data_IF_631201166314
#
_entry.id   IF_631201166314
#
_cell.length_a   1.000
_cell.length_b   1.000
_cell.length_c   1.000
_cell.angle_alpha   90.00
_cell.angle_beta   90.00
_cell.angle_gamma   90.00
#
_symmetry.space_group_name_H-M   'P 1'
#
loop_
_entity.id
_entity.type
_entity.pdbx_description
1 polymer ?
#
# COMPACT_ATOMS: atom_id res chain seq x y z
N UNK A 1 -2.38 -26.16 -34.48
CA UNK A 1 -2.42 -24.84 -34.00
C UNK A 1 -3.05 -24.81 -32.90
N UNK A 2 -3.16 -24.79 -31.75
CA UNK A 2 -3.92 -24.38 -30.41
C UNK A 2 -2.95 -25.13 -29.20
N UNK A 3 -1.88 -23.94 -28.92
CA UNK A 3 -1.15 -24.16 -28.01
C UNK A 3 -0.84 -22.37 -26.91
N UNK A 4 -1.50 -21.27 -27.76
CA UNK A 4 -1.54 -20.41 -27.57
C UNK A 4 -2.28 -19.58 -26.48
N UNK A 5 -3.36 -19.67 -26.67
CA UNK A 5 -4.43 -19.34 -25.53
C UNK A 5 -3.94 -19.74 -23.94
N UNK A 6 -3.76 -21.17 -23.90
CA UNK A 6 -3.36 -21.54 -22.24
C UNK A 6 -2.22 -20.81 -21.69
N UNK A 7 -1.03 -20.65 -22.26
CA UNK A 7 0.15 -20.34 -22.29
C UNK A 7 0.28 -19.07 -22.05
N UNK A 8 -0.90 -17.80 -22.68
CA UNK A 8 -1.41 -16.61 -22.49
C UNK A 8 -2.14 -16.69 -20.79
N UNK A 9 -2.87 -17.32 -21.03
CA UNK A 9 -3.68 -17.17 -19.46
C UNK A 9 -2.47 -17.33 -18.42
N UNK A 10 -1.85 -18.17 -18.05
CA UNK A 10 -0.55 -18.49 -17.41
C UNK A 10 0.18 -17.41 -16.86
N UNK A 11 0.32 -16.70 -17.90
CA UNK A 11 0.97 -15.68 -17.96
C UNK A 11 0.40 -14.07 -17.36
N UNK A 12 -0.44 -14.31 -17.58
CA UNK A 12 -1.55 -12.87 -17.77
C UNK A 12 -2.38 -13.01 -16.08
N UNK A 13 -2.46 -14.05 -15.51
CA UNK A 13 -3.51 -14.31 -14.57
C UNK A 13 -2.28 -14.81 -12.93
N UNK A 14 -1.27 -15.49 -13.39
CA UNK A 14 -0.44 -15.76 -12.45
C UNK A 14 0.84 -15.05 -12.12
N UNK A 15 1.63 -14.63 -13.63
CA UNK A 15 2.64 -14.71 -13.96
C UNK A 15 2.93 -12.86 -13.80
N UNK A 16 1.89 -12.05 -14.49
CA UNK A 16 1.71 -10.39 -14.14
C UNK A 16 1.91 -10.40 -12.98
N UNK A 17 0.74 -10.38 -12.37
CA UNK A 17 0.46 -10.04 -10.97
C UNK A 17 1.60 -10.08 -10.31
N UNK A 18 2.18 -10.86 -10.06
CA UNK A 18 3.74 -11.34 -9.33
C UNK A 18 4.64 -10.17 -9.73
N UNK A 19 4.90 -10.04 -10.73
CA UNK A 19 5.95 -8.78 -11.26
C UNK A 19 5.13 -7.62 -10.59
N UNK A 20 3.68 -7.03 -10.94
CA UNK A 20 2.98 -5.76 -10.44
C UNK A 20 3.93 -5.91 -8.71
N UNK A 21 3.03 -7.22 -7.88
CA UNK A 21 3.79 -6.73 -7.16
C UNK A 21 5.32 -6.55 -6.80
N UNK A 22 6.44 -7.26 -7.03
CA UNK A 22 7.45 -6.61 -7.24
C UNK A 22 8.08 -5.11 -7.35
N UNK A 23 7.42 -4.64 -8.80
CA UNK A 23 7.03 -3.29 -9.66
C UNK A 23 6.62 -2.77 -7.80
N UNK A 24 5.46 -2.60 -7.61
CA UNK A 24 5.33 -2.02 -6.16
C UNK A 24 6.75 -1.96 -5.14
N UNK A 25 7.01 -2.98 -4.96
CA UNK A 25 7.89 -3.27 -3.90
C UNK A 25 9.64 -2.41 -4.16
N UNK A 26 9.98 -2.40 -6.02
CA UNK A 26 10.91 -1.68 -6.19
C UNK A 26 10.91 -0.42 -6.03
N UNK A 27 9.64 0.13 -6.60
CA UNK A 27 9.99 1.72 -6.80
C UNK A 27 9.65 2.43 -5.30
N UNK A 28 8.87 1.28 -4.50
CA UNK A 28 9.00 2.19 -3.05
C UNK A 28 10.53 1.99 -2.19
N UNK A 29 11.24 0.91 -2.37
CA UNK A 29 12.28 0.56 -2.11
C UNK A 29 13.79 1.03 -2.39
N UNK A 30 13.97 0.95 -4.00
CA UNK A 30 14.91 1.14 -4.79
C UNK A 30 14.65 2.84 -5.03
N UNK A 31 15.71 3.67 -4.18
CA UNK A 31 16.27 5.19 -4.19
C UNK A 31 16.99 5.14 -5.47
N UNK A 32 17.26 5.80 -6.67
CA UNK A 32 17.87 5.71 -8.00
C UNK A 32 18.59 7.59 -7.70
N UNK A 33 20.02 7.57 -7.93
CA UNK A 33 20.93 8.36 -7.79
C UNK A 33 20.22 9.90 -8.43
N UNK A 34 19.38 9.60 -8.93
CA UNK A 34 18.47 11.42 -9.77
C UNK A 34 17.09 11.11 -10.81
N UNK A 35 16.48 12.33 -10.43
CA UNK A 35 15.13 12.36 -10.99
C UNK A 35 15.16 11.55 -12.86
N UNK A 36 16.00 11.14 -13.44
CA UNK A 36 16.14 10.81 -14.50
C UNK A 36 16.35 9.52 -14.69
N UNK A 37 16.92 8.89 -13.95
CA UNK A 37 17.08 7.48 -13.35
C UNK A 37 15.73 6.93 -12.97
N UNK A 38 15.14 7.71 -12.35
CA UNK A 38 14.20 7.01 -11.62
C UNK A 38 12.77 7.17 -12.43
N UNK A 39 12.36 8.43 -12.99
CA UNK A 39 11.99 8.37 -14.30
C UNK A 39 11.90 7.68 -15.55
N UNK A 40 13.72 6.82 -15.79
CA UNK A 40 13.53 5.94 -16.27
C UNK A 40 13.58 4.49 -16.30
N UNK A 41 13.71 4.20 -14.79
CA UNK A 41 13.36 3.22 -14.29
C UNK A 41 11.63 2.97 -14.56
N UNK A 42 10.92 3.62 -14.12
CA UNK A 42 9.68 3.95 -13.73
C UNK A 42 9.02 3.70 -15.33
N UNK A 43 9.71 4.01 -16.29
CA UNK A 43 9.01 3.74 -17.45
C UNK A 43 9.86 2.11 -18.12
N UNK A 44 10.73 2.10 -17.50
CA UNK A 44 10.98 0.50 -18.34
C UNK A 44 10.18 -0.74 -17.42
N UNK A 45 9.16 -0.22 -16.37
CA UNK A 45 8.67 -0.96 -15.62
C UNK A 45 6.87 -0.82 -16.19
N UNK A 46 6.65 0.43 -17.15
CA UNK A 46 5.24 0.47 -17.76
C UNK A 46 4.97 -0.39 -18.81
N UNK A 47 6.45 -0.92 -19.30
CA UNK A 47 6.61 -1.90 -20.44
C UNK A 47 5.95 -3.53 -20.52
N UNK A 48 6.17 -3.29 -19.14
CA UNK A 48 5.40 -4.80 -18.37
C UNK A 48 4.76 -5.05 -18.01
N UNK A 49 3.74 -3.44 -17.80
CA UNK A 49 2.48 -3.60 -17.46
C UNK A 49 1.53 -3.09 -19.02
N UNK A 50 1.45 -3.94 -20.19
CA UNK A 50 0.70 -3.49 -21.22
C UNK A 50 -0.52 -3.76 -21.77
N UNK A 51 -1.15 -4.36 -20.43
CA UNK A 51 -2.73 -4.15 -20.18
C UNK A 51 -3.68 -3.13 -19.78
N UNK A 52 -4.17 -1.70 -20.66
CA UNK A 52 -4.54 -0.81 -19.98
C UNK A 52 -5.53 -1.67 -19.07
N UNK A 53 -6.09 -1.31 -17.66
CA UNK A 53 -7.30 -1.82 -16.62
C UNK A 53 -8.52 -0.93 -17.05
N UNK A 54 -9.86 -1.94 -17.17
CA UNK A 54 -10.97 -1.15 -17.07
C UNK A 54 -11.16 -1.58 -15.36
N UNK A 55 -11.83 -0.88 -14.96
CA UNK A 55 -12.19 -1.15 -13.57
C UNK A 55 -13.64 -1.25 -13.90
N UNK A 56 -14.06 -2.93 -13.70
CA UNK A 56 -15.41 -3.36 -13.79
C UNK A 56 -16.50 -2.66 -13.05
N UNK A 57 -17.56 -2.79 -13.31
CA UNK A 57 -18.93 -2.17 -12.30
C UNK A 57 -18.58 -2.57 -11.02
N UNK A 58 -18.87 -4.12 -11.31
CA UNK A 58 -18.61 -4.61 -9.84
C UNK A 58 -17.77 -5.87 -10.23
N UNK A 59 -17.02 -6.77 -8.71
CA UNK A 59 -15.78 -7.74 -9.46
C UNK A 59 -16.97 -8.83 -8.97
N UNK A 60 -16.55 -9.66 -9.64
CA UNK A 60 -16.79 -11.51 -9.47
C UNK A 60 -16.16 -12.19 -8.34
N UNK A 61 -14.61 -11.61 -8.09
CA UNK A 61 -13.96 -12.63 -6.73
C UNK A 61 -13.35 -11.34 -6.69
N UNK A 62 -12.98 -12.02 -5.20
CA UNK A 62 -11.79 -11.54 -4.00
C UNK A 62 -10.76 -11.01 -5.08
N UNK A 63 -10.04 -12.67 -5.77
CA UNK A 63 -8.52 -12.47 -6.44
C UNK A 63 -8.60 -11.10 -8.02
N UNK A 64 -9.63 -10.78 -8.19
CA UNK A 64 -10.23 -9.97 -9.56
C UNK A 64 -9.88 -8.55 -8.77
N UNK A 65 -10.56 -8.46 -7.54
CA UNK A 65 -10.74 -6.97 -6.43
C UNK A 65 -8.68 -6.51 -6.33
N UNK A 66 -8.56 -7.83 -5.95
CA UNK A 66 -6.73 -7.64 -5.45
C UNK A 66 -6.02 -7.17 -6.72
N UNK A 67 -5.92 -8.09 -7.81
CA UNK A 67 -5.84 -8.26 -9.18
C UNK A 67 -5.59 -6.62 -9.87
N UNK A 68 -7.12 -6.21 -9.71
CA UNK A 68 -7.06 -4.50 -10.35
C UNK A 68 -6.57 -3.23 -8.97
N UNK A 69 -6.91 -3.59 -7.63
CA UNK A 69 -5.88 -2.98 -6.96
C UNK A 69 -4.37 -2.60 -6.58
N UNK A 70 -3.91 -3.30 -6.87
CA UNK A 70 -2.62 -3.84 -7.28
C UNK A 70 -1.99 -3.07 -8.34
N UNK A 71 -2.53 -3.14 -9.83
CA UNK A 71 -2.41 -2.65 -10.88
C UNK A 71 -2.53 -0.92 -10.45
N UNK A 72 -3.67 -0.49 -10.05
CA UNK A 72 -4.12 0.82 -9.49
C UNK A 72 -3.14 1.49 -8.58
N UNK A 73 -2.36 0.76 -8.01
CA UNK A 73 -1.74 0.96 -7.02
C UNK A 73 -0.04 1.63 -7.18
N UNK A 74 0.19 0.30 -8.27
CA UNK A 74 1.48 0.13 -9.16
C UNK A 74 1.57 1.25 -9.92
N UNK A 75 0.17 1.67 -10.75
CA UNK A 75 0.12 3.07 -11.36
C UNK A 75 0.74 4.72 -10.73
N UNK A 76 -0.32 4.18 -9.27
CA UNK A 76 0.17 5.82 -8.66
C UNK A 76 1.64 5.93 -7.94
N UNK A 77 1.93 4.64 -7.73
CA UNK A 77 3.44 4.47 -6.77
C UNK A 77 4.61 4.94 -8.64
N UNK A 78 3.97 4.63 -9.23
CA UNK A 78 5.12 4.89 -10.28
C UNK A 78 4.99 6.54 -10.74
N UNK A 79 4.00 7.34 -10.70
CA UNK A 79 3.58 8.70 -11.42
C UNK A 79 4.72 9.40 -9.80
N UNK A 80 4.58 9.01 -8.57
CA UNK A 80 5.05 9.33 -7.34
C UNK A 80 6.95 9.29 -7.41
N UNK A 81 6.93 8.07 -7.56
CA UNK A 81 8.39 8.10 -8.21
C UNK A 81 8.92 8.74 -9.39
N UNK A 82 7.90 9.19 -10.08
CA UNK A 82 8.67 10.03 -11.27
C UNK A 82 8.55 11.64 -10.62
N UNK A 83 8.42 12.03 -9.56
CA UNK A 83 8.35 13.39 -8.93
C UNK A 83 9.65 13.70 -8.49
N UNK A 84 9.94 14.93 -8.41
CA UNK A 84 11.23 15.25 -7.93
C UNK A 84 10.35 16.19 -6.40
N UNK A 85 10.78 15.61 -5.47
CA UNK A 85 10.15 16.33 -4.10
C UNK A 85 10.72 18.28 -3.53
N UNK A 86 12.12 18.41 -4.50
CA UNK A 86 12.41 19.75 -4.68
C UNK A 86 11.52 20.97 -5.62
N UNK A 87 10.54 20.55 -6.74
CA UNK A 87 9.85 21.04 -7.04
C UNK A 87 7.96 21.14 -6.89
N UNK A 88 7.54 22.36 -7.24
CA UNK A 88 5.96 22.18 -7.00
C UNK A 88 5.17 21.22 -7.58
N UNK A 89 3.85 20.85 -7.24
CA UNK A 89 3.08 19.85 -8.34
C UNK A 89 3.24 20.22 -9.65
N UNK A 90 3.01 21.56 -9.70
CA UNK A 90 2.66 22.36 -11.08
C UNK A 90 3.89 21.92 -12.47
N UNK A 91 5.34 21.90 -11.54
CA UNK A 91 6.20 21.93 -12.29
C UNK A 91 6.85 20.58 -12.98
N UNK A 92 5.90 19.23 -11.90
CA UNK A 92 6.57 18.00 -12.23
C UNK A 92 5.58 17.60 -13.64
N UNK A 93 6.52 16.33 -14.32
CA UNK A 93 6.81 16.15 -15.87
C UNK A 93 4.83 15.72 -16.36
N UNK A 94 4.72 16.40 -17.09
CA UNK A 94 2.88 16.30 -17.51
C UNK A 94 2.79 14.93 -17.57
N UNK A 95 3.82 13.64 -17.94
CA UNK A 95 3.53 12.63 -17.89
C UNK A 95 3.18 11.75 -16.88
N UNK A 96 3.80 11.87 -15.65
CA UNK A 96 3.70 11.61 -14.63
C UNK A 96 2.33 11.97 -13.99
N UNK A 97 1.79 13.41 -14.16
CA UNK A 97 0.62 13.75 -13.31
C UNK A 97 -0.39 12.89 -14.28
N UNK A 98 -0.43 13.05 -15.28
CA UNK A 98 -1.56 12.31 -16.30
C UNK A 98 -1.39 10.80 -15.94
N UNK A 99 -0.37 10.19 -15.48
CA UNK A 99 -0.50 9.07 -14.77
C UNK A 99 -1.42 9.03 -13.63
N UNK A 100 -1.03 9.78 -13.15
CA UNK A 100 -1.65 10.13 -11.33
C UNK A 100 -3.35 10.95 -11.43
N UNK A 101 -3.45 11.04 -12.40
CA UNK A 101 -4.96 11.57 -12.06
C UNK A 101 -5.97 10.80 -12.79
N UNK A 102 -5.05 9.67 -13.75
CA UNK A 102 -5.64 8.51 -14.31
C UNK A 102 -6.03 7.40 -13.43
N UNK A 103 -4.61 6.82 -12.56
CA UNK A 103 -4.76 5.80 -11.34
C UNK A 103 -5.92 6.24 -10.10
N UNK A 104 -5.94 7.78 -9.53
CA UNK A 104 -6.50 7.99 -8.39
C UNK A 104 -8.19 8.48 -9.01
N UNK A 105 -8.15 8.21 -10.39
CA UNK A 105 -9.55 7.96 -10.66
C UNK A 105 -10.07 6.51 -10.62
N UNK A 106 -9.33 6.02 -11.22
CA UNK A 106 -9.30 4.32 -10.88
C UNK A 106 -9.22 3.55 -9.64
N UNK A 107 -8.62 4.42 -8.48
CA UNK A 107 -9.08 4.20 -7.17
C UNK A 107 -10.41 4.20 -6.57
N UNK A 108 -10.75 5.56 -6.69
CA UNK A 108 -12.21 5.70 -6.50
C UNK A 108 -13.01 4.81 -7.19
N UNK A 109 -12.80 4.35 -8.65
CA UNK A 109 -13.38 3.19 -9.13
C UNK A 109 -13.89 1.93 -8.37
N UNK A 110 -12.59 1.88 -8.32
CA UNK A 110 -12.00 0.38 -7.60
C UNK A 110 -13.13 0.13 -6.76
N UNK A 111 -12.99 1.34 -5.38
CA UNK A 111 -13.51 1.39 -4.12
C UNK A 111 -15.09 1.35 -4.47
N UNK A 112 -16.00 1.89 -5.63
CA UNK A 112 -17.50 1.90 -6.12
C UNK A 112 -17.87 -0.14 -6.14
N UNK A 113 -16.66 -0.20 -7.04
CA UNK A 113 -16.76 -1.69 -7.30
C UNK A 113 -16.76 -2.80 -5.97
N UNK A 114 -15.70 -2.68 -5.40
CA UNK A 114 -15.31 -3.30 -4.19
C UNK A 114 -16.31 -3.40 -2.88
N UNK A 115 -17.00 -2.06 -2.79
CA UNK A 115 -18.06 -1.87 -1.99
C UNK A 115 -19.51 -2.60 -2.07
N UNK A 116 -19.39 -2.59 -3.91
CA UNK A 116 -20.69 -3.40 -4.45
C UNK A 116 -20.72 -4.62 -4.23
N UNK A 117 -19.37 -5.60 -3.90
CA UNK A 117 -18.92 -6.63 -4.25
C UNK A 117 -18.90 -7.16 -3.17
N UNK A 118 -18.71 -6.46 -2.11
CA UNK A 118 -18.77 -6.87 -0.32
C UNK A 118 -20.25 -6.83 0.01
N UNK A 119 -21.26 -5.81 -0.58
CA UNK A 119 -22.52 -5.68 0.00
C UNK A 119 -23.09 -7.08 -0.84
N UNK A 120 -22.69 -7.60 -1.89
CA UNK A 120 -23.52 -8.90 -2.42
C UNK A 120 -22.88 -9.92 -1.96
N UNK A 121 -21.78 -10.11 -1.88
CA UNK A 121 -20.86 -11.35 -1.51
C UNK A 121 -20.81 -11.74 -0.28
N UNK A 122 -20.73 -10.71 0.99
CA UNK A 122 -20.02 -10.84 2.43
C UNK A 122 -20.33 -12.02 3.23
N UNK A 123 -21.59 -12.64 2.75
CA UNK A 123 -22.76 -13.99 3.78
C UNK A 123 -21.85 -14.62 3.27
N UNK A 124 -21.56 -14.88 1.92
CA UNK A 124 -20.97 -15.86 1.28
C UNK A 124 -19.05 -16.11 1.23
N UNK A 125 -18.96 -15.01 2.27
CA UNK A 125 -16.98 -15.19 2.13
C UNK A 125 -16.98 -16.35 3.49
N UNK A 126 -15.65 -16.87 2.90
CA UNK A 126 -14.73 -17.71 4.22
C UNK A 126 -13.75 -17.05 5.05
N UNK A 127 -13.68 -17.50 6.35
CA UNK A 127 -12.71 -16.34 6.93
C UNK A 127 -11.62 -15.88 6.53
N UNK A 128 -10.76 -16.71 5.74
CA UNK A 128 -9.63 -16.56 4.91
C UNK A 128 -10.40 -15.47 4.01
N UNK A 129 -11.21 -15.11 2.90
CA UNK A 129 -11.15 -14.24 2.48
C UNK A 129 -12.35 -13.20 3.31
N UNK A 130 -12.38 -12.75 4.09
CA UNK A 130 -12.82 -11.98 4.94
C UNK A 130 -11.59 -11.60 5.31
N UNK A 131 -10.47 -11.94 5.61
CA UNK A 131 -8.93 -11.65 5.96
C UNK A 131 -8.29 -10.95 4.99
N UNK A 132 -8.53 -11.53 3.75
CA UNK A 132 -8.42 -10.95 2.41
C UNK A 132 -9.18 -9.68 1.87
N UNK A 133 -10.32 -9.45 2.19
CA UNK A 133 -11.07 -8.70 1.82
C UNK A 133 -10.62 -7.37 2.94
N UNK A 134 -10.57 -7.33 4.24
CA UNK A 134 -9.75 -6.33 5.04
C UNK A 134 -8.64 -5.94 5.01
N UNK A 135 -7.10 -7.00 3.86
CA UNK A 135 -6.27 -6.52 3.29
C UNK A 135 -6.18 -5.63 2.50
N UNK A 136 -7.57 -5.97 1.98
CA UNK A 136 -7.52 -5.08 0.65
C UNK A 136 -8.00 -3.68 0.56
N UNK A 137 -8.58 -3.86 1.58
CA UNK A 137 -9.26 -2.09 2.41
C UNK A 137 -8.30 -1.50 3.07
N UNK A 138 -7.53 -1.95 3.95
CA UNK A 138 -6.15 -1.82 3.99
C UNK A 138 -5.12 -1.04 3.23
N UNK A 139 -5.24 -1.92 2.32
CA UNK A 139 -4.11 -1.62 0.97
C UNK A 139 -4.97 -0.22 0.03
N UNK A 140 -6.36 -0.18 -0.54
CA UNK A 140 -7.12 0.78 -0.51
C UNK A 140 -6.80 2.41 0.45
N UNK A 141 -7.40 2.27 1.55
CA UNK A 141 -7.30 2.70 1.96
C UNK A 141 -5.94 3.69 2.43
N UNK A 142 -4.64 2.89 2.27
CA UNK A 142 -3.51 3.44 2.31
C UNK A 142 -3.07 4.25 1.19
N UNK A 143 -3.58 3.42 -0.26
CA UNK A 143 -3.27 4.78 -1.40
C UNK A 143 -4.26 5.77 -1.60
N UNK A 144 -5.43 5.48 -0.80
CA UNK A 144 -6.12 6.94 -1.07
C UNK A 144 -5.56 7.82 -0.17
N UNK A 145 -5.22 7.42 1.14
CA UNK A 145 -4.29 8.90 2.12
C UNK A 145 -2.97 9.30 0.58
N UNK A 146 -2.49 8.36 0.26
CA UNK A 146 -1.46 8.49 -0.52
C UNK A 146 -1.19 9.45 -1.40
N UNK A 147 -2.62 8.99 -2.54
CA UNK A 147 -3.54 10.09 -3.73
C UNK A 147 -3.82 11.15 -3.04
N UNK A 148 -4.68 11.53 -2.05
CA UNK A 148 -5.51 12.34 -1.24
C UNK A 148 -4.42 13.84 -0.52
N UNK A 149 -2.99 13.38 -0.07
CA UNK A 149 -2.36 14.49 0.36
C UNK A 149 -1.52 15.51 -0.77
N UNK A 150 -2.08 14.58 -2.13
CA UNK A 150 -1.34 15.60 -3.42
C UNK A 150 -1.55 16.99 -2.96
N UNK A 151 -0.62 17.96 -3.05
CA UNK A 151 -0.98 19.46 -3.37
C UNK A 151 -1.70 20.14 -4.54
N UNK A 152 -2.38 20.96 -4.12
CA UNK A 152 -3.28 21.82 -5.11
C UNK A 152 -2.20 22.11 -6.04
N UNK A 153 -2.38 22.19 -7.99
CA UNK A 153 -2.12 22.66 -8.42
C UNK A 153 -1.73 24.26 -8.90
N UNK A 154 -2.20 25.30 -7.64
CA UNK A 154 -2.12 26.57 -7.09
C UNK A 154 -0.82 26.15 -6.17
N UNK A 155 -0.51 25.33 -5.65
CA UNK A 155 0.81 25.50 -4.78
C UNK A 155 1.91 25.78 -5.31
N UNK A 156 2.76 26.88 -5.23
CA UNK A 156 4.21 26.79 -5.83
C UNK A 156 5.23 26.25 -4.63
N UNK A 157 5.12 25.94 -3.68
CA UNK A 157 6.23 25.05 -2.63
C UNK A 157 6.45 23.96 -3.40
N UNK A 158 7.60 23.61 -2.95
CA UNK A 158 8.54 22.38 -3.01
C UNK A 158 7.25 20.94 -2.50
N UNK A 159 6.95 20.05 -3.27
CA UNK A 159 6.12 18.77 -2.65
C UNK A 159 6.57 18.71 -1.05
N UNK A 160 7.84 18.08 -0.37
CA UNK A 160 8.30 18.33 0.93
C UNK A 160 7.71 18.92 1.68
N UNK A 161 7.79 20.66 1.55
CA UNK A 161 7.11 21.46 2.51
C UNK A 161 5.65 21.48 2.03
N UNK A 162 4.48 21.37 1.03
CA UNK A 162 3.56 21.05 0.74
C UNK A 162 2.91 19.83 1.16
N UNK A 163 3.53 18.68 1.46
CA UNK A 163 2.87 17.41 2.16
C UNK A 163 3.22 17.70 3.28
N UNK A 164 2.89 18.36 4.01
CA UNK A 164 3.00 18.31 5.57
C UNK A 164 1.52 18.13 6.74
N UNK A 165 2.14 18.05 7.81
CA UNK A 165 1.55 17.21 8.94
C UNK A 165 -0.46 18.33 8.57
N UNK A 166 -0.49 18.93 8.17
CA UNK A 166 -1.78 19.45 8.39
C UNK A 166 -2.60 19.16 7.71
N UNK A 167 -2.20 18.68 6.02
CA UNK A 167 -2.57 18.03 4.95
C UNK A 167 -2.99 16.37 5.58
N UNK A 168 -2.54 15.53 6.49
CA UNK A 168 -2.58 14.30 7.04
C UNK A 168 -4.10 14.31 7.94
N UNK A 169 -4.18 15.83 8.77
CA UNK A 169 -5.56 15.77 9.70
C UNK A 169 -6.29 15.74 9.12
N UNK A 170 -7.06 15.39 7.79
CA UNK A 170 -8.18 15.38 7.02
C UNK A 170 -8.30 13.72 6.79
N UNK A 171 -7.05 12.77 7.06
CA UNK A 171 -7.03 11.66 6.77
C UNK A 171 -7.14 10.83 8.57
N UNK A 172 -7.63 11.33 9.11
CA UNK A 172 -7.34 10.40 10.77
C UNK A 172 -8.44 9.47 10.85
N UNK A 173 -9.30 9.50 10.49
CA UNK A 173 -10.32 8.56 9.94
C UNK A 173 -9.77 7.24 9.30
N UNK A 174 -9.42 7.44 8.12
CA UNK A 174 -8.89 6.34 6.84
C UNK A 174 -7.48 5.63 7.93
N UNK A 175 -6.37 6.38 8.76
CA UNK A 175 -5.55 5.94 9.89
C UNK A 175 -6.12 5.03 10.60
N UNK A 176 -7.48 5.29 11.18
CA UNK A 176 -7.39 4.31 12.54
C UNK A 176 -8.04 3.34 11.36
N UNK A 177 -8.84 3.36 10.62
CA UNK A 177 -9.50 2.68 9.47
C UNK A 177 -8.17 1.32 9.27
N UNK A 178 -7.35 1.58 9.15
CA UNK A 178 -5.83 0.86 8.86
C UNK A 178 -5.73 0.30 9.84
N UNK A 179 -5.58 1.03 11.18
CA UNK A 179 -5.34 -0.01 12.45
C UNK A 179 -6.19 -0.71 12.84
N UNK A 180 -7.53 -0.51 12.31
CA UNK A 180 -8.73 -1.50 13.38
C UNK A 180 -9.00 -2.57 12.27
N UNK A 181 -8.63 -2.73 11.30
CA UNK A 181 -8.90 -3.80 10.59
C UNK A 181 -7.06 -4.27 10.40
N UNK A 182 -5.69 -4.04 10.63
CA UNK A 182 -4.97 -4.77 11.16
C UNK A 182 -5.06 -5.72 12.97
N UNK A 183 -5.41 -4.66 13.31
CA UNK A 183 -5.56 -5.62 14.68
C UNK A 183 -6.25 -7.08 14.35
N UNK A 184 -7.45 -7.66 13.68
CA UNK A 184 -7.86 -9.07 13.73
C UNK A 184 -6.83 -9.78 13.12
N UNK A 185 -7.02 -8.99 11.95
CA UNK A 185 -5.45 -10.38 10.95
C UNK A 185 -4.26 -10.38 11.47
N UNK A 186 -3.81 -9.72 12.88
CA UNK A 186 -2.60 -9.79 13.37
C UNK A 186 -2.96 -10.75 14.50
N UNK A 187 -4.47 -10.76 15.10
CA UNK A 187 -4.57 -11.69 16.28
C UNK A 187 -4.93 -12.83 15.49
N UNK A 188 -5.36 -13.14 14.42
CA UNK A 188 -5.55 -14.44 13.39
C UNK A 188 -4.20 -15.30 13.16
N UNK A 189 -3.54 -14.04 12.75
CA UNK A 189 -1.91 -15.11 12.87
C UNK A 189 -1.23 -15.48 13.94
N UNK A 190 -1.18 -14.76 14.84
CA UNK A 190 -1.17 -15.20 15.98
C UNK A 190 -1.64 -16.56 17.05
N UNK A 191 -2.69 -16.93 16.41
CA UNK A 191 -3.63 -17.81 17.19
C UNK A 191 -3.42 -18.72 16.30
N UNK A 192 -2.84 -18.64 14.99
CA UNK A 192 -2.70 -19.92 13.79
C UNK A 192 -1.37 -19.92 13.89
N UNK A 193 -0.24 -19.01 14.85
CA UNK A 193 0.84 -19.53 15.27
C UNK A 193 0.72 -20.91 16.36
N UNK A 194 -0.38 -20.26 17.58
CA UNK A 194 -0.47 -21.12 18.76
C UNK A 194 -1.23 -22.57 18.56
N UNK A 195 -1.71 -22.46 17.52
CA UNK A 195 -2.23 -23.21 17.00
C UNK A 195 -1.45 -24.49 16.15
N UNK A 196 0.21 -24.27 16.17
CA UNK A 196 1.04 -25.21 15.57
C UNK A 196 0.74 -25.30 14.36
N UNK A 197 0.43 -24.31 13.56
CA UNK A 197 0.70 -23.40 11.94
C UNK A 197 1.93 -23.02 12.48
N UNK A 198 2.64 -23.08 10.98
CA UNK A 198 4.20 -22.41 11.06
C UNK A 198 3.94 -20.74 10.55
N UNK A 199 4.55 -20.17 11.33
CA UNK A 199 4.37 -18.46 11.33
C UNK A 199 5.17 -18.57 9.47
N UNK A 200 4.63 -17.54 9.08
CA UNK A 200 4.38 -16.92 8.07
C UNK A 200 5.66 -16.00 7.62
N UNK A 201 6.95 -16.46 7.67
CA UNK A 201 7.86 -15.47 8.01
C UNK A 201 8.37 -14.78 6.79
N UNK A 202 8.12 -15.18 5.44
CA UNK A 202 8.61 -14.52 4.60
C UNK A 202 7.33 -14.58 3.22
N UNK A 203 6.85 -13.84 2.49
CA UNK A 203 5.87 -13.76 1.46
C UNK A 203 6.72 -12.49 0.65
N UNK A 204 6.31 -13.15 -0.60
CA UNK A 204 6.11 -12.07 -1.93
C UNK A 204 5.57 -10.99 -2.66
N UNK A 205 4.03 -11.55 -1.45
CA UNK A 205 2.83 -10.56 -1.22
C UNK A 205 3.19 -9.28 -0.72
N UNK A 206 2.19 -8.17 -1.19
CA UNK A 206 2.01 -7.08 -0.17
C UNK A 206 1.09 -7.12 1.08
N UNK A 207 1.49 -6.62 2.09
CA UNK A 207 0.85 -7.26 3.40
C UNK A 207 0.64 -6.34 4.07
N UNK A 208 1.17 -6.03 5.79
CA UNK A 208 0.71 -4.96 6.40
C UNK A 208 2.02 -3.94 6.65
N UNK A 209 3.06 -4.33 6.31
CA UNK A 209 4.45 -3.70 6.89
C UNK A 209 4.57 -2.52 6.14
N UNK A 210 4.05 -2.32 4.70
CA UNK A 210 4.23 -1.17 3.93
C UNK A 210 2.74 -0.07 4.77
N UNK A 211 1.49 -0.64 4.62
CA UNK A 211 0.39 0.42 5.44
C UNK A 211 0.80 0.82 6.42
N UNK A 212 1.52 -0.39 7.83
CA UNK A 212 1.46 -0.25 9.16
C UNK A 212 2.89 0.93 9.44
N UNK A 213 3.81 1.02 8.28
CA UNK A 213 4.65 1.92 8.12
C UNK A 213 4.61 3.22 7.74
N UNK A 214 3.60 3.41 6.37
CA UNK A 214 3.30 4.05 5.88
C UNK A 214 2.23 5.58 7.71
N UNK A 215 1.62 4.46 8.24
CA UNK A 215 0.77 5.05 9.54
C UNK A 215 1.79 5.60 10.40
N UNK A 216 2.95 5.15 10.25
CA UNK A 216 3.81 5.66 11.48
C UNK A 216 4.70 6.61 11.64
N UNK A 217 4.83 6.77 10.10
CA UNK A 217 5.61 8.09 9.53
C UNK A 217 4.89 9.17 9.59
N UNK A 218 3.59 9.21 9.28
CA UNK A 218 2.65 10.30 8.43
C UNK A 218 1.36 10.86 9.40
N UNK A 219 1.03 9.76 9.91
CA UNK A 219 -0.09 10.25 10.69
C UNK A 219 0.22 11.37 12.19
N UNK A 220 -0.55 12.13 12.03
CA UNK A 220 -0.15 13.30 12.77
C UNK A 220 -0.59 12.98 14.51
N UNK A 221 -1.72 12.00 14.69
CA UNK A 221 -1.59 11.32 16.35
C UNK A 221 -0.45 10.51 16.84
N UNK A 222 -0.25 10.83 17.84
CA UNK A 222 0.61 10.05 18.42
C UNK A 222 0.20 8.49 18.83
N UNK A 223 -0.89 8.62 19.40
CA UNK A 223 -1.78 7.30 19.80
C UNK A 223 -1.74 6.26 18.41
N UNK A 224 -2.09 7.13 17.52
CA UNK A 224 -2.58 5.97 15.92
C UNK A 224 -1.26 5.45 15.78
N UNK A 225 0.13 6.73 15.52
CA UNK A 225 1.34 6.30 15.00
C UNK A 225 1.94 5.40 16.16
N UNK A 226 1.90 5.30 17.47
CA UNK A 226 2.42 4.30 18.56
C UNK A 226 1.59 2.82 18.70
N UNK A 227 0.24 3.05 18.01
CA UNK A 227 -0.40 1.75 18.38
C UNK A 227 -0.04 0.85 16.34
N UNK A 228 0.39 1.71 15.54
CA UNK A 228 0.87 1.30 14.49
C UNK A 228 2.15 0.27 14.38
N UNK A 229 2.56 1.05 15.63
CA UNK A 229 4.41 0.41 15.53
C UNK A 229 4.11 -0.98 16.42
N UNK A 230 3.34 -0.94 17.18
CA UNK A 230 3.05 -1.96 18.58
C UNK A 230 2.61 -3.55 17.94
N UNK A 231 1.57 -2.80 16.58
CA UNK A 231 0.82 -3.64 15.44
C UNK A 231 2.50 -4.43 14.54
N UNK A 232 2.83 -3.77 14.01
CA UNK A 232 4.20 -3.89 13.29
C UNK A 232 5.44 -4.91 14.11
N UNK A 233 5.52 -4.63 15.19
CA UNK A 233 6.49 -5.57 16.24
C UNK A 233 6.03 -7.00 16.74
N UNK A 234 4.19 -6.74 16.39
CA UNK A 234 3.72 -8.47 16.36
C UNK A 234 3.55 -8.98 14.99
N UNK A 235 4.07 -8.32 13.99
CA UNK A 235 3.88 -9.04 13.13
C UNK A 235 5.36 -9.66 12.32
N UNK A 236 6.18 -10.16 13.11
CA UNK A 236 7.44 -10.48 12.32
C UNK A 236 7.48 -11.04 11.17
N UNK A 237 7.50 -10.64 10.20
CA UNK A 237 7.39 -10.94 9.02
C UNK A 237 8.57 -10.08 8.24
N UNK A 238 8.56 -10.55 7.10
CA UNK A 238 9.30 -10.00 5.74
C UNK A 238 8.15 -10.00 4.64
N UNK A 239 7.52 -9.00 4.24
CA UNK A 239 7.30 -8.99 2.57
C UNK A 239 8.38 -8.42 1.80
N UNK A 240 8.54 -9.46 0.71
CA UNK A 240 9.72 -9.10 -0.21
C UNK A 240 10.86 -8.92 0.46
N UNK A 241 10.74 -6.84 0.20
CA UNK A 241 12.15 -6.52 0.36
C UNK A 241 11.62 -5.72 2.11
N UNK A 242 10.54 -5.63 2.10
CA UNK A 242 10.02 -5.05 3.19
C UNK A 242 10.22 -6.03 4.78
N UNK A 243 11.41 -6.16 5.97
CA UNK A 243 11.58 -6.64 6.93
C UNK A 243 10.47 -5.85 8.08
N UNK A 244 9.83 -6.11 9.07
CA UNK A 244 9.26 -5.63 9.94
C UNK A 244 10.13 -5.09 11.30
N UNK A 245 11.42 -6.08 11.41
CA UNK A 245 11.94 -5.55 12.41
C UNK A 245 13.09 -4.36 11.98
N UNK A 246 13.23 -4.42 10.95
CA UNK A 246 14.15 -3.41 10.26
C UNK A 246 13.55 -2.11 10.00
N UNK A 247 12.50 -2.40 9.86
CA UNK A 247 11.54 -1.47 9.48
C UNK A 247 10.85 -0.24 11.33
N UNK A 248 10.54 -1.30 12.04
CA UNK A 248 10.45 -0.62 13.27
C UNK A 248 11.84 0.28 13.80
N UNK A 249 12.98 -0.55 13.54
CA UNK A 249 14.15 0.76 13.77
C UNK A 249 14.52 1.62 12.94
N UNK A 250 14.05 1.48 11.83
CA UNK A 250 14.12 3.07 11.03
C UNK A 250 13.18 3.91 11.28
N UNK A 251 11.97 3.31 12.07
CA UNK A 251 10.93 4.36 12.33
C UNK A 251 11.38 5.36 13.60
N UNK A 252 11.66 4.32 14.21
CA UNK A 252 12.44 4.69 15.85
C UNK A 252 13.09 5.57 15.57
N UNK A 253 14.36 5.46 14.66
CA UNK A 253 15.16 6.89 14.53
C UNK A 253 14.73 7.66 13.86
N UNK A 254 13.77 7.61 13.28
CA UNK A 254 12.75 9.11 12.54
C UNK A 254 12.08 9.74 13.32
N UNK A 255 11.20 9.00 14.37
CA UNK A 255 11.00 9.56 15.56
C UNK A 255 11.61 10.11 16.67
N UNK A 256 12.96 10.35 16.45
CA UNK A 256 14.03 10.27 17.34
C UNK A 256 14.39 11.78 16.49
N UNK A 257 14.82 11.51 15.53
CA UNK A 257 15.37 13.13 14.67
C UNK A 257 13.97 13.77 14.53
N UNK A 258 13.09 13.31 14.48
CA UNK A 258 11.72 14.32 14.39
C UNK A 258 11.53 15.44 15.59
N UNK A 259 11.62 14.03 16.63
CA UNK A 259 12.01 15.01 18.24
C UNK A 259 12.90 16.12 18.22
N UNK A 260 13.89 15.66 18.06
CA UNK A 260 15.09 16.38 18.23
C UNK A 260 14.82 17.73 17.19
N UNK A 261 14.39 17.68 15.99
CA UNK A 261 14.55 18.76 15.34
C UNK A 261 13.22 19.58 16.02
N UNK A 262 12.11 19.18 16.63
CA UNK A 262 11.02 20.23 17.36
C UNK A 262 11.81 21.16 18.62
N UNK A 263 12.55 20.13 19.70
CA UNK A 263 13.48 20.42 20.52
C UNK A 263 14.00 21.94 20.06
N UNK A 264 14.92 21.37 18.68
CA UNK A 264 15.80 22.83 17.93
C UNK A 264 14.87 23.95 17.49
N UNK A 265 13.50 23.59 17.38
CA UNK A 265 12.70 24.56 16.73
C UNK A 265 12.15 25.26 18.08
N UNK A 266 11.55 25.20 19.05
CA UNK A 266 11.31 25.26 20.40
C UNK A 266 12.44 26.29 20.73
N UNK A 267 13.76 25.78 20.83
CA UNK A 267 14.81 26.72 21.50
C UNK A 267 15.38 27.85 20.57
N UNK A 268 14.71 27.62 19.07
CA UNK A 268 15.03 28.93 18.44
C UNK A 268 16.47 29.02 17.96
N UNK A 269 17.04 27.33 17.61
CA UNK A 269 18.19 27.04 17.38
C UNK A 269 18.24 26.91 15.84
N UNK A 270 16.97 26.84 15.06
CA UNK A 270 17.26 26.15 13.80
C UNK A 270 15.74 26.95 13.08
N UNK A 271 16.39 28.17 12.39
CA UNK A 271 15.54 29.44 11.83
C UNK A 271 16.46 29.71 10.62
N UNK A 272 15.99 29.99 9.56
CA UNK A 272 16.28 29.97 8.23
C UNK A 272 16.75 31.58 8.68
N UNK A 273 17.75 32.28 7.26
CA UNK A 273 17.88 33.19 6.97
C UNK A 273 17.04 34.59 7.47
N UNK A 274 15.93 34.37 7.15
CA UNK A 274 14.63 35.36 7.48
C UNK A 274 14.08 35.23 8.97
N UNK A 275 14.53 34.08 9.63
CA UNK A 275 14.30 33.69 11.60
C UNK A 275 13.07 33.13 11.45
N UNK A 276 12.70 32.58 10.34
CA UNK A 276 11.44 31.75 10.25
C UNK A 276 11.66 29.88 10.67
N UNK A 277 11.02 29.24 11.26
CA UNK A 277 11.40 28.14 11.55
C UNK A 277 11.78 27.01 10.39
N UNK A 278 12.67 27.01 10.10
CA UNK A 278 13.06 25.42 9.26
C UNK A 278 11.91 24.44 9.35
N UNK A 279 11.77 24.10 8.33
CA UNK A 279 10.84 22.57 7.88
C UNK A 279 11.42 21.48 8.26
N UNK A 280 11.24 20.22 8.93
CA UNK A 280 12.11 18.85 9.07
C UNK A 280 11.47 18.55 7.51
N UNK A 281 13.19 18.17 6.63
CA UNK A 281 12.95 17.55 6.14
C UNK A 281 13.61 16.33 5.54
N UNK A 282 14.19 15.64 7.07
CA UNK A 282 15.24 14.50 7.11
C UNK A 282 13.69 13.04 6.54
N UNK A 283 13.15 12.55 5.82
CA UNK A 283 12.18 11.53 5.06
C UNK A 283 13.44 10.72 4.57
N UNK A 284 14.44 11.38 3.79
CA UNK A 284 15.45 10.71 2.89
C UNK A 284 16.54 9.88 3.76
N UNK A 285 16.77 10.73 4.69
CA UNK A 285 18.07 10.23 5.35
C UNK A 285 17.93 9.13 5.67
N UNK A 286 17.23 9.06 7.28
CA UNK A 286 16.68 7.55 7.96
C UNK A 286 16.48 6.15 6.67
N UNK A 287 15.57 7.01 5.79
CA UNK A 287 15.41 5.75 4.36
C UNK A 287 16.75 5.08 3.78
N UNK A 288 17.57 6.42 3.50
CA UNK A 288 18.88 5.57 2.68
C UNK A 288 20.08 5.30 3.56
N UNK A 289 20.07 5.36 4.92
CA UNK A 289 20.36 4.75 6.10
C UNK A 289 20.33 3.02 6.17
N UNK A 290 18.92 2.63 5.87
CA UNK A 290 18.87 1.13 6.43
C UNK A 290 18.64 0.76 4.91
N UNK A 291 18.04 1.46 3.74
CA UNK A 291 17.87 0.36 2.39
C UNK A 291 18.89 0.33 1.61
N UNK A 292 19.98 1.35 2.10
CA UNK A 292 21.87 1.01 1.01
C UNK A 292 21.59 2.60 0.27
N UNK A 293 23.21 2.97 0.00
CA UNK A 293 23.10 4.44 -1.08
C UNK A 293 22.59 3.62 -2.23
N UNK A 294 22.32 5.01 -2.78
CA UNK A 294 21.64 4.51 -4.46
C UNK A 294 22.40 4.04 -5.09
N UNK A 295 22.25 2.56 -5.65
CA UNK A 295 23.27 1.60 -6.45
C UNK A 295 23.21 2.68 -8.17
N UNK A 296 24.46 3.20 -8.47
CA UNK A 296 24.44 3.07 -9.85
C UNK A 296 24.09 1.39 -10.45
N UNK A 297 22.57 1.63 -11.14
CA UNK A 297 22.34 0.78 -11.82
C UNK A 297 22.86 0.49 -13.46
N UNK A 298 24.17 0.14 -13.69
CA UNK A 298 24.76 0.33 -15.02
C UNK A 298 23.91 -0.24 -16.08
N UNK A 299 22.97 0.27 -16.79
CA UNK A 299 22.00 -0.50 -17.30
C UNK A 299 22.56 -1.04 -18.52
N UNK A 300 23.73 -1.00 -18.85
CA UNK A 300 24.63 -1.37 -20.26
C UNK A 300 24.14 -2.83 -20.21
N UNK A 301 23.97 -3.74 -19.19
CA UNK A 301 24.12 -5.26 -18.85
C UNK A 301 22.71 -5.69 -18.44
N UNK A 302 21.70 -4.77 -19.24
CA UNK A 302 20.61 -5.51 -18.70
C UNK A 302 19.72 -5.70 -20.21
N UNK A 303 20.08 -5.38 -21.22
CA UNK A 303 20.26 -5.67 -22.84
C UNK A 303 20.45 -7.00 -23.53
N UNK A 304 21.22 -7.76 -22.95
CA UNK A 304 21.90 -8.87 -23.35
C UNK A 304 21.82 -10.18 -21.92
N UNK A 305 20.30 -10.46 -21.94
CA UNK A 305 20.67 -11.98 -21.40
C UNK A 305 20.76 -12.82 -23.50
N UNK A 306 21.87 -13.64 -23.13
CA UNK A 306 21.56 -14.58 -24.15
C UNK A 306 20.25 -15.77 -23.74
N UNK A 307 19.81 -16.13 -24.82
CA UNK A 307 19.07 -17.59 -25.06
C UNK A 307 19.77 -18.60 -23.68
N UNK A 308 18.98 -19.17 -23.01
CA UNK A 308 19.50 -20.61 -22.63
C UNK A 308 19.43 -21.56 -23.34
N UNK A 309 20.51 -22.46 -23.85
CA UNK A 309 20.82 -23.11 -24.39
C UNK A 309 19.85 -24.79 -23.64
N UNK A 310 19.32 -24.93 -24.55
CA UNK A 310 18.50 -26.12 -24.01
C UNK A 310 19.45 -27.41 -23.93
N UNK A 311 19.76 -28.03 -23.16
CA UNK A 311 20.44 -29.41 -22.80
C UNK A 311 18.97 -29.92 -22.76
N UNK A 312 19.22 -31.39 -23.25
CA UNK A 312 18.20 -32.41 -23.26
C UNK A 312 18.26 -32.99 -21.95
N UNK A 313 16.99 -33.62 -21.64
CA UNK A 313 16.42 -34.03 -20.09
C UNK A 313 17.17 -35.33 -19.94
N UNK A 314 17.64 -35.34 -18.93
CA UNK A 314 18.19 -36.46 -17.86
C UNK A 314 16.80 -36.73 -17.05
N UNK A 315 16.72 -38.60 -17.06
CA UNK A 315 15.23 -39.19 -16.31
C UNK A 315 15.45 -38.75 -14.69
N UNK A 316 14.01 -38.45 -14.13
CA UNK A 316 14.14 -37.90 -13.23
C UNK A 316 14.19 -39.57 -12.12
N UNK A 317 14.64 -39.86 -10.95
CA UNK A 317 14.65 -40.91 -9.99
C UNK A 317 13.46 -39.95 -9.17
N UNK A 318 12.48 -40.93 -9.12
CA UNK A 318 11.29 -40.51 -7.92
C UNK A 318 11.79 -40.52 -6.81
N UNK A 319 11.69 -39.33 -5.42
CA UNK A 319 11.77 -39.35 -4.09
C UNK A 319 10.41 -40.31 -3.33
N UNK A 320 10.99 -40.79 -2.39
CA UNK A 320 10.05 -41.89 -1.58
C UNK A 320 9.22 -41.32 -0.70
N UNK A 321 8.39 -41.40 -0.41
CA UNK A 321 6.55 -41.63 0.49
C UNK A 321 7.05 -41.08 1.79
N UNK A 322 6.92 -40.16 2.28
CA UNK A 322 6.87 -40.07 3.76
C UNK A 322 5.55 -39.75 4.23
N UNK A 323 4.80 -40.79 5.12
CA UNK A 323 3.78 -41.02 5.62
C UNK A 323 3.17 -40.27 6.80
N UNK A 324 1.33 -40.51 6.79
CA UNK A 324 1.01 -39.46 7.50
C UNK A 324 1.10 -40.27 8.89
N UNK A 325 1.41 -39.81 9.98
CA UNK A 325 0.83 -39.93 11.46
C UNK A 325 -0.13 -39.21 11.63
N UNK A 326 -1.60 -39.26 12.49
CA UNK A 326 -2.23 -37.99 13.16
C UNK A 326 -1.96 -38.67 15.02
N UNK A 327 -2.45 -37.83 15.21
CA UNK A 327 -2.61 -38.00 16.54
C UNK A 327 -3.91 -36.93 17.00
N UNK A 328 -4.72 -36.63 18.13
CA UNK A 328 -5.72 -35.93 18.32
C UNK A 328 -5.38 -34.90 19.48
N UNK A 329 -5.70 -34.08 20.31
CA UNK A 329 -5.31 -33.31 20.52
C UNK A 329 -6.58 -32.42 21.59
N UNK A 330 -7.21 -32.67 22.44
CA UNK A 330 -8.45 -31.92 23.39
C UNK A 330 -8.50 -30.57 23.53
N UNK A 331 -9.66 -29.94 23.23
CA UNK A 331 -10.17 -28.38 23.77
C UNK A 331 -10.04 -27.97 25.08
N UNK A 332 -9.63 -26.89 25.25
CA UNK A 332 -9.83 -25.73 26.62
C UNK A 332 -10.23 -24.65 26.04
N UNK A 333 -11.74 -24.47 26.76
CA UNK A 333 -12.21 -23.46 26.23
C UNK A 333 -12.11 -22.06 27.36
N UNK A 334 -11.67 -20.80 26.71
CA UNK A 334 -11.59 -19.70 28.02
C UNK A 334 -12.03 -18.61 26.85
N UNK A 335 -12.60 -17.67 27.29
CA UNK A 335 -13.54 -16.60 26.54
C UNK A 335 -13.50 -16.05 25.25
N UNK A 336 -13.67 -16.17 23.99
CA UNK A 336 -13.02 -16.09 22.90
C UNK A 336 -13.97 -14.98 22.55
N UNK A 337 -13.45 -13.54 22.27
CA UNK A 337 -13.54 -12.32 21.62
C UNK A 337 -13.34 -13.27 20.06
N UNK A 338 -13.71 -12.63 19.14
CA UNK A 338 -13.90 -13.94 17.96
C UNK A 338 -13.24 -12.32 16.84
N UNK A 339 -12.14 -12.48 16.44
CA UNK A 339 -11.06 -11.62 15.82
C UNK A 339 -11.53 -11.44 14.18
N UNK A 340 -12.96 -12.21 13.84
CA UNK A 340 -13.51 -12.46 12.51
C UNK A 340 -14.44 -11.56 12.36
N UNK A 341 -15.35 -11.64 13.51
CA UNK A 341 -16.69 -10.83 13.91
C UNK A 341 -16.11 -9.73 14.13
N UNK A 342 -14.84 -8.86 14.40
CA UNK A 342 -14.51 -7.62 15.04
C UNK A 342 -14.03 -7.03 13.92
N UNK A 343 -13.15 -7.73 12.45
CA UNK A 343 -12.42 -7.38 11.28
C UNK A 343 -14.16 -7.67 10.29
N UNK A 344 -14.94 -7.98 10.22
CA UNK A 344 -16.06 -7.81 9.97
C UNK A 344 -17.11 -6.72 10.14
N UNK A 345 -17.38 -6.26 11.05
CA UNK A 345 -17.81 -5.42 11.97
C UNK A 345 -17.10 -3.97 11.47
N UNK A 346 -15.98 -4.44 11.40
CA UNK A 346 -14.96 -2.95 10.62
C UNK A 346 -15.54 -2.69 9.35
N UNK A 347 -15.27 -3.74 8.80
CA UNK A 347 -15.75 -4.06 7.11
C UNK A 347 -17.30 -3.13 6.72
N UNK A 348 -18.12 -3.68 7.43
CA UNK A 348 -19.09 -3.81 7.57
C UNK A 348 -19.84 -1.68 7.23
N UNK A 349 -18.90 -1.44 9.05
CA UNK A 349 -19.18 -0.16 9.44
C UNK A 349 -18.40 1.20 8.53
N UNK A 350 -17.13 0.40 7.96
CA UNK A 350 -16.49 1.48 7.02
C UNK A 350 -17.41 1.18 5.51
N UNK A 351 -18.41 0.46 4.92
CA UNK A 351 -19.22 0.17 4.32
C UNK A 351 -20.46 1.37 4.82
N UNK A 352 -20.86 1.40 5.89
CA UNK A 352 -22.26 2.09 6.24
C UNK A 352 -21.92 3.15 6.68
N UNK A 353 -20.36 3.68 7.06
CA UNK A 353 -20.35 5.29 7.34
C UNK A 353 -20.56 6.15 5.96
N UNK A 354 -20.27 5.82 4.70
CA UNK A 354 -20.52 6.14 3.44
C UNK A 354 -21.99 6.52 2.99
N UNK A 355 -22.88 5.27 3.52
CA UNK A 355 -24.76 5.75 3.26
C UNK A 355 -25.08 6.58 3.98
N UNK A 356 -24.90 7.51 5.24
CA UNK A 356 -25.00 8.22 5.59
C UNK A 356 -24.67 9.20 5.44
N UNK A 357 -23.65 9.52 4.57
CA UNK A 357 -23.08 10.72 3.80
C UNK A 357 -23.94 11.03 2.76
N UNK A 358 -23.82 10.04 1.96
CA UNK A 358 -24.63 10.09 0.60
C UNK A 358 -26.52 10.44 1.15
N UNK A 359 -26.67 10.16 2.14
CA UNK A 359 -28.05 10.85 2.05
C UNK A 359 -28.06 11.75 2.90
N UNK A 360 -27.25 12.87 2.60
CA UNK A 360 -27.39 14.35 3.19
C UNK A 360 -27.14 15.13 2.51
N UNK A 361 -26.61 14.32 1.03
CA UNK A 361 -26.81 15.76 -0.48
C UNK A 361 -27.53 15.70 -1.29
N UNK A 362 -28.76 15.12 -0.94
CA UNK A 362 -29.93 15.13 -1.96
C UNK A 362 -31.05 15.95 -1.64
N UNK A 363 -30.71 16.66 -0.48
CA UNK A 363 -31.67 17.99 -0.22
C UNK A 363 -31.23 19.34 -0.91
N UNK A 364 -31.52 19.51 -1.80
CA UNK A 364 -31.77 20.81 -2.62
C UNK A 364 -32.91 21.83 -1.80
N UNK A 365 -32.39 22.74 -1.22
CA UNK A 365 -34.01 23.58 -0.81
C UNK A 365 -34.32 24.41 -2.21
N UNK A 366 -35.83 24.14 -2.72
CA UNK A 366 -35.78 25.05 -4.09
C UNK A 366 -35.96 26.43 -4.43
N UNK A 367 -36.23 27.19 -5.53
CA UNK A 367 -36.16 28.13 -5.47
C UNK A 367 -37.13 29.25 -5.17
N UNK A 368 -36.58 30.11 -4.70
CA UNK A 368 -37.50 31.74 -4.47
C UNK A 368 -36.98 32.70 -5.66
N UNK A 369 -38.08 32.44 -6.54
CA UNK A 369 -38.49 33.89 -7.43
C UNK A 369 -38.15 35.20 -6.64
N UNK A 370 -37.96 36.03 -7.20
CA UNK A 370 -37.61 37.73 -6.87
C UNK A 370 -38.71 37.99 -7.90
N UNK A 371 -39.46 38.66 -7.14
CA UNK A 371 -40.93 39.64 -7.84
C UNK A 371 -40.55 40.69 -7.65
N UNK A 372 -40.36 41.92 -8.60
CA UNK A 372 -40.61 43.30 -8.36
C UNK A 372 -41.22 43.97 -7.39
N UNK A 373 -40.42 44.84 -7.02
CA UNK A 373 -41.22 46.46 -6.69
C UNK A 373 -39.81 47.06 -6.17
#
# INVERSE_FOLDING_TARGET
MRRSSTGNHIIEDNIAPLFIRLSIQSIIYVETRGTHDKTAFARKLMDVSRKEIIISEEFESLEEARNALDQVADGLFRAFYMWDEDLPIALQPTESLAIFDKYASQLSLWNLAFDKFMISKIKDLTSREVQGAALLRIHYTTAKIMAGVRPDMSDMRALFEAVNAEKFLEYLNDFQIVINLSRPLIAAAEQDAKNGKPPLTFSSDLGLIGPLYYVCINCPTVSIRTTAMELLLRCPRREGMWNSVMIAQMIQQYWELEAKHWEAQEMGVEVDEFGFPVPFTDRGSVHFAFFGRPTEMDTTGVSHFPLPEVAPPEPVKSPPSLGLQSNPATHGDTPRQDPEAEALAVLEGAIALKHDLHGYELGLPGGTEYAST
#
